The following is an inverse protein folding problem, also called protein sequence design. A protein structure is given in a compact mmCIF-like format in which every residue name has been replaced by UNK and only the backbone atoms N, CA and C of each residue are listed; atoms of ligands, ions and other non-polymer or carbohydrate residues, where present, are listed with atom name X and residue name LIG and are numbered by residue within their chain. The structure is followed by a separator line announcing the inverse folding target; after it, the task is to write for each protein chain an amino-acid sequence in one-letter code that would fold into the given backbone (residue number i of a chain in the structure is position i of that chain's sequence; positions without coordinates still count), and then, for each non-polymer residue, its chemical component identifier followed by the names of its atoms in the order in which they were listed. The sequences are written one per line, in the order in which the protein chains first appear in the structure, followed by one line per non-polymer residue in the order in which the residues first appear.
data_IF_172881740848
#
_entry.id   IF_172881740848
#
_cell.length_a   1.000
_cell.length_b   1.000
_cell.length_c   1.000
_cell.angle_alpha   90.00
_cell.angle_beta   90.00
_cell.angle_gamma   90.00
#
_symmetry.space_group_name_H-M   'P 1'
#
loop_
_entity.id
_entity.type
_entity.pdbx_description
1 polymer ?
#
# COMPACT_ATOMS: atom_id res chain seq x y z
N UNK A 1 30.37 -19.30 -64.29
CA UNK A 1 29.95 -17.99 -63.12
C UNK A 1 28.95 -17.72 -62.21
N UNK A 2 29.69 -18.23 -61.22
CA UNK A 2 28.62 -17.87 -60.03
C UNK A 2 29.95 -18.19 -58.56
N UNK A 3 30.69 -17.39 -58.03
CA UNK A 3 31.52 -17.50 -56.86
C UNK A 3 30.76 -17.74 -55.32
N UNK A 4 31.36 -18.78 -54.48
CA UNK A 4 32.08 -18.46 -53.58
C UNK A 4 31.70 -17.46 -52.66
N UNK A 5 31.95 -18.18 -51.21
CA UNK A 5 32.54 -19.05 -50.49
C UNK A 5 31.10 -19.30 -49.07
N UNK A 6 31.96 -20.53 -48.41
CA UNK A 6 31.24 -21.48 -47.37
C UNK A 6 32.03 -21.27 -46.44
N UNK A 7 31.13 -21.09 -45.29
CA UNK A 7 32.24 -21.13 -43.51
C UNK A 7 31.90 -22.66 -43.35
N UNK A 8 32.87 -23.56 -42.82
CA UNK A 8 32.68 -24.99 -42.49
C UNK A 8 33.61 -24.40 -40.79
N UNK A 9 32.75 -25.05 -39.73
CA UNK A 9 33.27 -25.57 -38.58
C UNK A 9 34.10 -26.58 -38.11
N UNK A 10 34.46 -26.79 -36.72
CA UNK A 10 35.01 -27.97 -36.46
C UNK A 10 36.92 -27.72 -36.27
N UNK A 11 37.49 -28.40 -35.28
CA UNK A 11 36.94 -29.25 -33.73
C UNK A 11 38.20 -29.11 -33.04
N UNK A 12 37.88 -29.76 -31.71
CA UNK A 12 38.36 -29.39 -30.20
C UNK A 12 39.88 -29.50 -29.97
N UNK A 13 40.16 -29.00 -29.04
CA UNK A 13 40.44 -29.24 -27.07
C UNK A 13 42.29 -29.35 -27.54
N UNK A 14 43.01 -29.23 -26.09
CA UNK A 14 42.70 -29.12 -24.91
C UNK A 14 43.49 -28.06 -24.10
N UNK A 15 42.98 -27.67 -23.05
CA UNK A 15 44.00 -26.76 -22.05
C UNK A 15 45.36 -27.29 -21.21
N UNK A 16 46.25 -26.11 -20.97
CA UNK A 16 47.43 -27.15 -20.26
C UNK A 16 48.09 -25.67 -19.62
N UNK A 17 47.89 -25.56 -18.36
CA UNK A 17 48.87 -24.45 -17.79
C UNK A 17 50.52 -24.45 -17.73
N UNK A 18 51.21 -23.79 -18.17
CA UNK A 18 52.56 -23.31 -17.69
C UNK A 18 52.98 -22.50 -17.15
N UNK A 19 53.11 -22.50 -15.66
CA UNK A 19 53.82 -21.79 -15.05
C UNK A 19 55.67 -21.95 -15.20
N UNK A 20 55.80 -19.83 -15.49
CA UNK A 20 56.96 -19.66 -15.69
C UNK A 20 57.28 -18.50 -14.62
N UNK A 21 58.33 -18.39 -13.65
CA UNK A 21 58.58 -17.62 -12.72
C UNK A 21 59.69 -16.21 -12.75
N UNK A 22 59.11 -15.80 -12.32
CA UNK A 22 60.08 -14.44 -11.65
C UNK A 22 60.41 -13.26 -12.50
N UNK A 23 60.04 -11.84 -12.44
CA UNK A 23 61.14 -11.34 -12.01
C UNK A 23 60.43 -9.79 -11.37
N UNK A 24 61.29 -9.85 -10.57
CA UNK A 24 61.06 -8.94 -8.89
C UNK A 24 61.80 -7.11 -9.82
N UNK A 25 61.09 -6.82 -10.02
CA UNK A 25 61.25 -4.91 -10.04
C UNK A 25 61.13 -4.03 -9.20
N UNK A 26 62.23 -3.25 -8.94
CA UNK A 26 62.64 -2.50 -7.31
C UNK A 26 61.61 -1.09 -7.66
N UNK A 27 61.32 -1.08 -6.59
CA UNK A 27 60.36 0.42 -6.27
C UNK A 27 61.67 1.45 -5.48
N UNK A 28 61.82 2.50 -6.24
CA UNK A 28 63.24 3.20 -5.77
C UNK A 28 62.26 4.02 -4.03
N UNK A 29 63.51 3.93 -3.15
CA UNK A 29 62.96 4.40 -1.69
C UNK A 29 63.57 6.07 -2.04
N UNK A 30 62.57 6.97 -2.61
CA UNK A 30 62.73 8.36 -1.82
C UNK A 30 61.70 9.08 -1.33
N UNK A 31 62.27 9.68 -0.31
CA UNK A 31 61.68 11.29 0.77
C UNK A 31 60.40 10.55 1.96
N UNK A 32 61.35 10.59 3.03
CA UNK A 32 60.19 10.65 4.08
C UNK A 32 60.16 12.42 4.20
N UNK A 33 58.31 12.58 3.99
CA UNK A 33 57.78 13.96 3.85
C UNK A 33 57.30 13.60 5.39
N UNK A 34 57.72 14.60 5.94
CA UNK A 34 57.49 15.25 7.39
C UNK A 34 56.02 14.58 7.43
N UNK A 35 55.92 14.03 8.61
CA UNK A 35 54.74 13.95 9.49
C UNK A 35 53.96 14.66 10.45
N UNK A 36 53.04 15.95 9.78
CA UNK A 36 52.29 16.83 10.70
C UNK A 36 51.80 15.62 11.90
N UNK A 37 51.70 16.31 13.10
CA UNK A 37 50.89 15.69 14.10
C UNK A 37 49.20 16.54 14.47
N UNK A 38 48.59 15.61 13.98
CA UNK A 38 47.04 16.22 14.80
C UNK A 38 45.87 15.18 13.55
N UNK A 39 46.01 14.08 13.46
CA UNK A 39 45.01 12.76 13.39
C UNK A 39 45.20 11.63 14.24
N UNK A 40 44.54 12.16 15.11
CA UNK A 40 43.84 10.88 16.64
C UNK A 40 43.13 9.91 14.91
N UNK A 41 44.09 8.76 15.16
CA UNK A 41 44.03 7.78 14.58
C UNK A 41 42.52 6.66 15.51
N UNK A 42 41.11 7.25 14.91
CA UNK A 42 40.31 6.81 15.38
C UNK A 42 39.95 5.42 14.42
N UNK A 43 39.79 4.56 15.49
CA UNK A 43 39.98 2.63 15.15
C UNK A 43 38.91 2.24 15.12
N UNK A 44 39.14 1.26 14.04
CA UNK A 44 37.82 0.85 13.80
C UNK A 44 36.54 0.59 14.74
N UNK A 45 37.07 0.21 16.01
CA UNK A 45 36.38 -0.30 17.44
C UNK A 45 35.93 0.99 17.60
N UNK A 46 36.39 2.42 17.99
CA UNK A 46 36.05 3.28 17.91
C UNK A 46 34.19 4.29 16.76
N UNK A 47 34.43 3.70 15.65
CA UNK A 47 33.62 3.83 14.63
C UNK A 47 32.09 2.76 15.33
N UNK A 48 32.69 1.42 15.62
CA UNK A 48 31.78 0.03 15.74
C UNK A 48 30.80 0.89 17.06
N UNK A 49 31.64 1.60 18.19
CA UNK A 49 30.63 2.05 19.37
C UNK A 49 29.90 3.16 18.83
N UNK A 50 30.64 4.37 18.29
CA UNK A 50 29.88 5.41 17.64
C UNK A 50 28.89 4.93 17.01
N UNK A 51 28.61 3.91 16.01
CA UNK A 51 27.49 3.02 15.31
C UNK A 51 26.67 2.60 16.08
N UNK A 52 27.09 1.88 17.48
CA UNK A 52 25.97 1.25 18.42
C UNK A 52 25.62 2.64 19.09
N UNK A 53 25.93 3.74 19.43
CA UNK A 53 25.40 4.74 20.55
C UNK A 53 24.34 5.41 19.59
N UNK A 54 24.29 5.37 17.71
CA UNK A 54 23.79 5.77 17.52
C UNK A 54 22.36 4.61 17.00
N UNK A 55 22.67 3.89 17.35
CA UNK A 55 21.62 3.03 16.98
C UNK A 55 20.47 3.06 18.30
N UNK A 56 21.61 3.19 19.64
CA UNK A 56 20.69 3.63 20.66
C UNK A 56 19.94 4.24 20.37
N UNK A 57 20.02 6.02 19.82
CA UNK A 57 19.53 7.32 20.11
C UNK A 57 18.42 7.04 18.63
N UNK A 58 18.37 6.37 18.19
CA UNK A 58 17.84 5.51 17.29
C UNK A 58 16.76 4.87 17.31
N UNK A 59 16.54 3.89 18.41
CA UNK A 59 15.14 3.33 19.35
C UNK A 59 14.85 4.38 20.21
N UNK A 60 16.01 5.05 20.85
CA UNK A 60 15.07 5.83 21.55
C UNK A 60 14.34 7.25 20.69
N UNK A 61 14.25 7.52 19.64
CA UNK A 61 13.35 8.52 18.90
C UNK A 61 12.90 7.96 18.22
N UNK A 62 12.28 6.64 18.19
CA UNK A 62 11.38 5.42 17.67
C UNK A 62 10.35 5.50 19.06
N UNK A 63 10.94 5.38 20.06
CA UNK A 63 10.12 5.12 21.18
C UNK A 63 9.16 6.53 21.77
N UNK A 64 10.15 7.52 21.51
CA UNK A 64 9.07 9.12 21.90
C UNK A 64 8.41 9.33 20.68
N UNK A 65 8.60 8.87 19.16
CA UNK A 65 7.81 9.05 18.33
C UNK A 65 6.36 8.44 18.73
N UNK A 66 6.35 6.77 18.89
CA UNK A 66 5.48 5.92 19.57
C UNK A 66 4.72 6.50 20.39
N UNK A 67 5.25 7.10 21.30
CA UNK A 67 4.32 7.92 22.35
C UNK A 67 3.40 8.99 21.70
N UNK A 68 4.26 9.61 21.16
CA UNK A 68 3.48 11.20 20.61
C UNK A 68 2.52 10.45 19.70
N UNK A 69 2.55 9.63 19.23
CA UNK A 69 1.82 9.16 17.76
C UNK A 69 0.91 8.02 18.89
N UNK A 70 0.24 7.95 19.81
CA UNK A 70 -0.66 7.61 21.11
C UNK A 70 -0.92 8.61 21.56
N UNK A 71 -0.56 9.60 21.97
CA UNK A 71 -1.06 10.69 21.80
C UNK A 71 -2.10 11.43 21.01
N UNK A 72 -1.38 11.25 20.11
CA UNK A 72 -2.30 11.86 18.55
C UNK A 72 -3.43 11.20 18.69
N UNK A 73 -3.66 9.87 18.61
CA UNK A 73 -4.46 8.78 18.56
C UNK A 73 -5.50 9.11 19.41
N UNK A 74 -5.17 9.27 20.70
CA UNK A 74 -6.06 10.04 22.06
C UNK A 74 -6.67 10.62 21.41
N UNK A 75 -6.47 11.85 21.03
CA UNK A 75 -7.37 13.43 20.86
C UNK A 75 -7.89 13.12 19.81
N UNK A 76 -7.93 12.10 18.52
CA UNK A 76 -8.52 11.94 17.68
C UNK A 76 -9.75 11.24 18.11
N UNK A 77 -9.44 10.40 18.75
CA UNK A 77 -10.66 9.25 19.52
C UNK A 77 -11.73 10.23 19.48
N UNK A 78 -11.11 11.67 21.08
CA UNK A 78 -11.86 11.82 21.51
C UNK A 78 -12.83 12.53 20.69
N UNK A 79 -12.06 13.53 19.74
CA UNK A 79 -12.78 14.59 18.76
C UNK A 79 -13.46 13.50 17.48
N UNK A 80 -13.68 12.60 17.97
CA UNK A 80 -14.40 11.54 16.52
C UNK A 80 -13.68 11.60 15.76
N UNK A 81 -12.32 11.67 15.10
CA UNK A 81 -11.98 11.93 13.97
C UNK A 81 -11.39 10.70 13.27
N UNK A 82 -11.24 10.29 12.47
CA UNK A 82 -10.76 8.61 12.12
C UNK A 82 -9.18 8.46 12.45
N UNK A 83 -8.78 7.20 13.11
CA UNK A 83 -7.32 6.83 13.50
C UNK A 83 -6.67 7.23 11.86
N UNK A 84 -7.06 6.80 11.18
CA UNK A 84 -6.23 6.81 10.04
C UNK A 84 -6.31 8.22 8.83
N UNK A 85 -5.23 8.77 8.57
CA UNK A 85 -5.12 9.97 8.41
C UNK A 85 -3.96 9.99 7.13
N UNK A 86 -4.71 9.50 5.91
CA UNK A 86 -3.93 9.14 4.80
C UNK A 86 -2.87 10.73 4.44
N UNK A 87 -3.80 11.49 4.36
CA UNK A 87 -3.60 13.34 3.92
C UNK A 87 -2.04 13.79 5.05
N UNK A 88 -2.07 13.05 6.17
CA UNK A 88 -1.35 13.79 6.82
C UNK A 88 -0.10 12.39 7.14
N UNK A 89 -0.43 11.08 6.57
CA UNK A 89 1.24 9.77 6.19
C UNK A 89 1.81 10.61 4.79
N UNK A 90 0.58 10.73 4.07
CA UNK A 90 1.47 11.41 2.82
C UNK A 90 2.54 12.43 3.41
N UNK A 91 2.31 13.77 4.13
CA UNK A 91 3.02 14.40 4.46
C UNK A 91 4.07 14.14 5.13
N UNK A 92 4.58 13.52 5.82
CA UNK A 92 5.06 12.52 6.53
C UNK A 92 6.35 12.16 5.72
N UNK A 93 5.80 11.00 4.65
CA UNK A 93 6.48 10.48 3.55
C UNK A 93 7.33 11.41 3.06
N UNK A 94 6.53 13.28 2.08
CA UNK A 94 7.21 13.00 1.66
C UNK A 94 8.14 14.12 1.75
N UNK A 95 8.08 14.79 3.40
CA UNK A 95 9.13 15.40 4.11
C UNK A 95 10.32 14.57 4.69
N UNK A 96 9.48 13.47 4.67
CA UNK A 96 10.96 12.53 4.96
C UNK A 96 11.93 12.14 3.82
N UNK A 97 11.37 12.12 2.59
CA UNK A 97 12.16 12.13 1.20
C UNK A 97 12.94 13.44 0.77
N UNK A 98 12.32 14.26 1.38
CA UNK A 98 12.58 15.82 1.47
C UNK A 98 13.86 16.04 1.89
N UNK A 99 14.09 15.99 3.21
CA UNK A 99 14.87 15.69 4.38
C UNK A 99 16.02 14.78 4.50
N UNK A 100 15.89 13.53 3.64
CA UNK A 100 16.38 12.36 3.31
C UNK A 100 17.90 12.93 1.99
N UNK A 101 17.05 13.59 1.30
CA UNK A 101 18.22 13.94 0.26
C UNK A 101 18.57 15.38 0.61
N UNK A 102 18.15 16.13 1.74
CA UNK A 102 19.31 17.20 2.02
C UNK A 102 20.48 17.00 2.58
N UNK A 103 20.48 15.35 2.91
CA UNK A 103 21.27 15.03 4.27
C UNK A 103 22.31 13.50 3.51
N UNK A 104 22.13 13.51 1.81
CA UNK A 104 22.65 12.39 1.35
C UNK A 104 22.05 10.86 1.46
N UNK A 105 21.13 10.75 2.41
CA UNK A 105 20.51 9.47 2.24
C UNK A 105 19.39 9.15 1.15
N UNK A 106 19.02 7.78 0.78
CA UNK A 106 18.42 7.72 0.07
C UNK A 106 17.15 8.36 0.22
N UNK A 107 15.73 8.62 -0.37
CA UNK A 107 14.59 8.76 -0.18
C UNK A 107 13.63 7.76 -0.03
N UNK A 108 14.16 6.55 -0.55
CA UNK A 108 13.49 5.25 -0.87
C UNK A 108 13.40 4.75 0.50
N UNK A 109 14.89 4.77 1.29
CA UNK A 109 15.10 3.93 2.48
C UNK A 109 14.54 4.92 3.74
N UNK A 110 14.17 6.32 3.51
CA UNK A 110 13.76 7.41 4.47
C UNK A 110 12.08 6.80 4.32
N UNK A 111 11.48 6.74 3.08
CA UNK A 111 10.24 6.33 2.70
C UNK A 111 10.10 4.84 3.19
N UNK A 112 10.49 3.68 3.18
CA UNK A 112 10.65 2.40 3.86
C UNK A 112 10.66 2.44 5.28
N UNK A 113 11.65 3.25 5.75
CA UNK A 113 11.64 3.41 7.59
C UNK A 113 10.34 3.81 7.85
N UNK A 114 9.67 5.17 7.21
CA UNK A 114 8.83 5.79 7.56
C UNK A 114 7.24 5.18 7.81
N UNK A 115 7.53 4.63 6.99
CA UNK A 115 6.32 3.78 6.28
C UNK A 115 5.95 2.30 7.68
N UNK A 116 7.40 2.10 7.82
CA UNK A 116 7.64 1.07 8.92
C UNK A 116 6.97 1.34 9.93
N UNK A 117 7.08 2.64 10.61
CA UNK A 117 6.83 3.53 11.67
C UNK A 117 5.92 3.53 11.97
N UNK A 118 5.12 4.35 10.84
CA UNK A 118 3.54 4.56 10.80
C UNK A 118 2.91 3.26 10.93
N UNK A 119 3.16 2.02 10.03
CA UNK A 119 2.51 0.52 10.25
C UNK A 119 2.37 0.37 11.81
N UNK A 120 3.66 0.13 12.55
CA UNK A 120 3.94 -0.13 13.68
C UNK A 120 2.98 0.46 15.03
N UNK A 121 2.44 1.93 14.51
CA UNK A 121 1.51 2.49 14.83
C UNK A 121 0.39 2.66 14.85
N UNK A 122 -0.05 1.98 13.66
CA UNK A 122 -1.72 1.78 13.63
C UNK A 122 -1.80 0.53 14.06
N UNK A 123 -1.04 -0.51 13.75
CA UNK A 123 -0.94 -1.97 14.38
C UNK A 123 -1.67 -1.84 15.94
N UNK A 124 -0.87 -1.22 16.70
CA UNK A 124 -1.13 -0.98 18.28
C UNK A 124 -2.20 -0.07 18.26
N UNK A 125 -2.89 0.46 17.64
CA UNK A 125 -4.41 1.17 18.05
C UNK A 125 -5.15 0.54 16.91
N UNK A 126 -4.87 -0.23 15.90
CA UNK A 126 -6.84 -0.83 15.59
C UNK A 126 -6.94 -1.88 16.88
N UNK A 127 -6.19 -2.56 17.44
CA UNK A 127 -6.54 -3.40 18.72
C UNK A 127 -6.43 -2.23 19.52
N UNK A 128 -6.65 -1.60 20.02
CA UNK A 128 -7.44 -0.04 21.05
C UNK A 128 -8.74 -0.04 20.89
N UNK A 129 -8.90 0.00 19.26
CA UNK A 129 -9.88 0.82 18.51
C UNK A 129 -11.12 -0.77 18.50
N UNK A 130 -10.51 -1.66 18.20
CA UNK A 130 -12.12 -2.60 17.78
C UNK A 130 -12.18 -2.47 19.44
N UNK A 131 -11.87 -2.11 20.55
CA UNK A 131 -12.80 -1.81 21.92
C UNK A 131 -13.69 -0.86 22.54
N UNK A 132 -13.41 0.62 21.63
CA UNK A 132 -13.89 1.25 21.70
C UNK A 132 -14.89 2.10 20.57
N UNK A 133 -15.28 1.16 19.47
CA UNK A 133 -16.13 1.41 18.52
C UNK A 133 -17.46 1.25 18.37
N UNK A 134 -18.09 1.95 19.04
CA UNK A 134 -19.62 2.26 19.06
C UNK A 134 -20.59 3.53 18.29
N UNK A 135 -19.70 4.06 18.08
CA UNK A 135 -19.82 5.53 17.47
C UNK A 135 -18.78 6.01 16.11
N UNK A 136 -18.67 5.19 15.06
CA UNK A 136 -17.96 5.38 13.87
C UNK A 136 -19.09 7.09 13.07
N UNK A 137 -19.62 7.21 11.83
CA UNK A 137 -19.98 8.27 11.13
C UNK A 137 -21.46 7.84 10.93
N UNK A 138 -21.99 6.55 11.55
CA UNK A 138 -23.02 5.60 11.20
C UNK A 138 -23.06 5.47 10.09
N UNK A 139 -22.69 5.35 8.81
CA UNK A 139 -22.27 4.76 7.74
C UNK A 139 -22.08 3.49 7.96
N UNK A 140 -23.00 2.93 6.98
CA UNK A 140 -22.63 1.03 6.92
C UNK A 140 -22.06 0.50 5.00
N UNK A 141 -21.01 -0.11 5.44
CA UNK A 141 -20.44 -0.39 4.05
C UNK A 141 -20.82 -1.82 3.98
N UNK A 142 -21.07 -2.70 2.81
CA UNK A 142 -21.18 -3.43 2.38
C UNK A 142 -20.04 -3.96 1.41
N UNK A 143 -19.03 -5.08 2.07
CA UNK A 143 -17.86 -5.53 0.88
C UNK A 143 -18.27 -6.89 0.57
N UNK A 144 -18.87 -7.26 -0.90
CA UNK A 144 -19.14 -8.39 -1.41
C UNK A 144 -17.68 -9.15 -1.89
N UNK A 145 -17.13 -9.99 -1.90
CA UNK A 145 -15.62 -10.68 -1.82
C UNK A 145 -14.75 -10.46 -1.22
N UNK A 146 -15.28 -9.32 -0.08
CA UNK A 146 -14.04 -8.75 0.80
C UNK A 146 -13.19 -9.64 1.74
N UNK A 147 -12.98 -11.04 1.54
CA UNK A 147 -11.94 -12.11 2.33
C UNK A 147 -10.76 -11.76 1.12
N UNK A 148 -11.05 -11.48 -0.42
CA UNK A 148 -10.06 -11.35 -1.21
C UNK A 148 -9.05 -10.60 -1.18
N UNK A 149 -7.68 -10.30 -1.85
CA UNK A 149 -6.62 -9.43 -1.71
C UNK A 149 -6.84 -7.62 -1.76
N UNK A 150 -7.72 -7.38 -2.51
CA UNK A 150 -8.32 -6.21 -2.54
C UNK A 150 -9.81 -5.98 -1.91
N UNK A 151 -10.65 -6.57 -2.15
CA UNK A 151 -11.45 -6.86 -0.29
C UNK A 151 -11.21 -6.35 0.68
N UNK A 152 -10.43 -7.27 1.27
CA UNK A 152 -9.63 -6.78 2.14
C UNK A 152 -9.03 -5.20 2.71
N UNK A 153 -8.11 -5.11 1.56
CA UNK A 153 -7.92 -3.67 1.66
C UNK A 153 -9.09 -2.68 1.61
N UNK A 154 -9.84 -3.25 0.99
CA UNK A 154 -11.44 -1.95 1.23
C UNK A 154 -12.34 -2.15 2.25
N UNK A 155 -12.26 -3.22 3.20
CA UNK A 155 -12.72 -3.57 4.63
C UNK A 155 -11.72 -2.57 5.26
N UNK A 156 -10.19 -2.85 5.59
CA UNK A 156 -9.79 -1.74 5.91
C UNK A 156 -9.94 0.03 6.24
N UNK A 157 -9.68 0.18 4.39
CA UNK A 157 -10.14 1.32 4.21
C UNK A 157 -11.17 1.86 4.02
N UNK A 158 -12.23 1.65 4.54
CA UNK A 158 -13.62 2.09 4.91
C UNK A 158 -13.77 1.85 6.21
N UNK A 159 -13.21 0.69 6.97
CA UNK A 159 -13.05 1.01 8.84
C UNK A 159 -12.48 2.03 9.21
N UNK A 160 -10.63 2.22 8.49
CA UNK A 160 -10.48 3.50 8.79
C UNK A 160 -11.08 4.58 8.54
N UNK A 161 -12.00 5.07 7.39
CA UNK A 161 -12.92 5.95 7.28
C UNK A 161 -13.96 6.13 8.42
N UNK A 162 -13.96 5.27 9.15
CA UNK A 162 -15.07 5.52 10.31
C UNK A 162 -16.42 4.68 10.23
N UNK A 163 -16.28 3.70 8.57
CA UNK A 163 -17.36 3.16 8.59
C UNK A 163 -17.43 1.98 9.52
N UNK A 164 -19.14 1.47 9.71
CA UNK A 164 -19.15 -0.29 10.09
C UNK A 164 -19.25 -1.18 8.77
N UNK A 165 -18.20 -2.02 8.94
CA UNK A 165 -18.09 -2.51 7.85
C UNK A 165 -18.81 -4.16 7.95
N UNK A 166 -19.75 -4.55 6.91
CA UNK A 166 -19.78 -5.60 6.94
C UNK A 166 -19.50 -6.35 5.52
N UNK A 167 -18.68 -8.07 6.36
CA UNK A 167 -18.47 -8.41 5.01
C UNK A 167 -19.28 -10.14 4.26
N UNK A 168 -19.52 -9.69 2.97
CA UNK A 168 -19.87 -11.19 2.37
C UNK A 168 -18.91 -11.86 1.28
N UNK A 169 -18.72 -12.84 2.21
CA UNK A 169 -17.35 -13.73 1.35
C UNK A 169 -17.55 -15.16 1.72
N UNK A 170 -17.46 -16.61 0.64
CA UNK A 170 -17.29 -17.62 1.54
C UNK A 170 -16.14 -18.02 2.42
N UNK A 171 -15.83 -16.94 1.95
CA UNK A 171 -14.39 -17.75 3.17
C UNK A 171 -14.31 -16.48 4.60
N UNK A 172 -13.18 -16.83 5.38
CA UNK A 172 -13.09 -16.64 6.59
C UNK A 172 -12.93 -14.34 6.12
N UNK A 173 -13.61 -13.83 7.01
CA UNK A 173 -13.49 -11.76 6.99
C UNK A 173 -12.07 -12.00 8.17
N UNK A 174 -11.82 -10.85 8.05
CA UNK A 174 -10.39 -10.56 8.47
C UNK A 174 -11.21 -10.30 10.02
N UNK A 175 -10.34 -10.84 11.52
CA UNK A 175 -10.49 -10.14 12.54
C UNK A 175 -11.53 -9.17 13.12
N UNK A 176 -12.51 -9.48 13.51
CA UNK A 176 -13.05 -8.32 14.43
C UNK A 176 -14.15 -7.37 13.51
N UNK A 177 -14.15 -8.24 12.07
CA UNK A 177 -15.37 -7.48 11.03
C UNK A 177 -16.32 -8.62 11.19
N UNK A 178 -17.81 -8.28 11.07
CA UNK A 178 -18.69 -9.08 10.93
C UNK A 178 -18.60 -9.98 9.48
N UNK A 179 -19.28 -10.54 9.22
CA UNK A 179 -19.19 -11.81 8.36
C UNK A 179 -20.49 -12.08 7.98
N UNK A 180 -21.17 -12.36 6.94
CA UNK A 180 -21.92 -13.18 6.19
C UNK A 180 -21.48 -14.37 5.08
N UNK A 181 -21.84 -14.99 4.95
CA UNK A 181 -21.11 -16.19 3.74
C UNK A 181 -21.69 -15.92 2.23
N UNK A 182 -23.31 -15.58 2.38
CA UNK A 182 -23.89 -14.88 0.64
C UNK A 182 -24.51 -13.55 1.48
N UNK A 183 -24.13 -12.31 0.29
CA UNK A 183 -24.75 -11.39 1.03
C UNK A 183 -26.16 -11.13 0.53
N UNK A 184 -26.58 -12.43 -0.33
CA UNK A 184 -28.35 -12.82 -0.32
C UNK A 184 -28.97 -12.48 1.35
N UNK A 185 -28.53 -12.44 1.74
CA UNK A 185 -28.60 -12.83 3.46
C UNK A 185 -28.98 -11.80 4.60
N UNK A 186 -28.26 -10.61 3.73
CA UNK A 186 -27.62 -9.28 4.04
C UNK A 186 -29.31 -7.98 3.94
N UNK A 187 -29.70 -7.44 4.75
CA UNK A 187 -30.89 -6.35 4.58
C UNK A 187 -30.76 -5.27 3.43
N UNK A 188 -28.96 -5.17 2.96
CA UNK A 188 -29.22 -4.45 1.90
C UNK A 188 -29.17 -3.02 2.06
N UNK A 189 -29.50 -2.39 3.72
CA UNK A 189 -29.53 -1.35 4.13
C UNK A 189 -28.07 -0.57 4.42
N UNK A 190 -27.07 -1.05 3.49
CA UNK A 190 -25.53 -0.42 3.71
C UNK A 190 -25.99 0.82 2.74
N UNK A 191 -25.73 1.97 3.13
CA UNK A 191 -24.71 3.37 2.41
C UNK A 191 -23.73 3.30 0.88
N UNK A 192 -22.91 2.21 1.73
CA UNK A 192 -22.25 1.52 -0.04
C UNK A 192 -22.27 -0.28 -0.27
N UNK A 193 -22.43 -0.60 -1.01
CA UNK A 193 -22.13 -1.69 -1.59
C UNK A 193 -20.83 -1.71 -2.25
N UNK A 194 -19.61 -2.21 -2.24
CA UNK A 194 -19.06 -3.06 -2.84
C UNK A 194 -18.70 -3.97 -3.37
N UNK A 195 -18.39 -4.10 -5.20
CA UNK A 195 -18.05 -5.47 -5.48
C UNK A 195 -16.54 -5.93 -5.38
N UNK A 196 -15.94 -6.35 -4.95
CA UNK A 196 -14.15 -7.11 -4.77
C UNK A 196 -14.49 -8.29 -5.37
N UNK A 197 -15.27 -9.10 -6.25
CA UNK A 197 -15.23 -10.42 -6.47
C UNK A 197 -14.49 -10.86 -7.95
N UNK A 198 -13.89 -12.43 -7.69
CA UNK A 198 -13.56 -12.62 -9.12
C UNK A 198 -14.57 -12.12 -10.31
N UNK A 199 -13.72 -11.84 -11.20
CA UNK A 199 -14.81 -11.07 -12.89
C UNK A 199 -15.75 -12.40 -13.38
N UNK A 200 -15.72 -13.44 -12.56
CA UNK A 200 -16.47 -14.19 -13.69
C UNK A 200 -17.59 -14.90 -13.15
N UNK A 201 -18.03 -14.09 -11.70
CA UNK A 201 -19.44 -13.74 -10.59
C UNK A 201 -19.35 -12.78 -10.30
N UNK A 202 -18.97 -11.68 -11.14
CA UNK A 202 -19.45 -10.28 -10.51
C UNK A 202 -20.69 -9.67 -11.31
N UNK A 203 -20.48 -10.14 -12.74
CA UNK A 203 -22.02 -9.36 -13.54
C UNK A 203 -23.10 -10.36 -13.49
N UNK A 204 -22.90 -11.44 -12.75
CA UNK A 204 -24.64 -12.00 -11.69
C UNK A 204 -24.64 -11.71 -10.83
N UNK A 205 -23.90 -11.55 -9.66
CA UNK A 205 -24.11 -10.76 -8.62
C UNK A 205 -24.66 -9.06 -8.79
N UNK A 206 -24.14 -8.57 -9.84
CA UNK A 206 -24.77 -7.03 -10.12
C UNK A 206 -25.95 -7.59 -11.18
N UNK A 207 -26.52 -8.12 -11.19
CA UNK A 207 -27.87 -8.63 -11.85
C UNK A 207 -28.68 -8.74 -10.85
N UNK A 208 -28.44 -9.75 -9.98
CA UNK A 208 -29.58 -10.04 -8.93
C UNK A 208 -29.92 -8.41 -7.80
N UNK A 209 -28.54 -8.00 -7.93
CA UNK A 209 -28.70 -6.45 -7.09
C UNK A 209 -29.41 -5.66 -7.82
N UNK A 210 -29.71 -5.94 -9.01
CA UNK A 210 -30.41 -5.02 -9.69
C UNK A 210 -32.14 -5.49 -9.85
N UNK A 211 -32.76 -6.33 -9.22
CA UNK A 211 -33.67 -6.69 -8.79
C UNK A 211 -34.38 -6.50 -7.63
N UNK A 212 -33.24 -6.27 -6.82
CA UNK A 212 -33.55 -6.38 -5.21
C UNK A 212 -33.19 -4.45 -5.11
N UNK A 213 -32.83 -3.87 -6.18
CA UNK A 213 -32.81 -2.34 -5.92
C UNK A 213 -32.30 -1.67 -4.27
N UNK A 214 -31.11 -2.12 -3.80
CA UNK A 214 -31.28 -1.64 -2.93
C UNK A 214 -30.52 0.17 -2.76
N UNK A 215 -30.77 0.68 -1.61
CA UNK A 215 -30.96 2.34 -1.89
C UNK A 215 -29.60 2.98 -1.59
N UNK A 216 -28.61 2.16 -1.71
CA UNK A 216 -27.18 3.02 -1.15
C UNK A 216 -26.35 2.53 -2.62
N UNK A 217 -25.12 3.25 -2.81
CA UNK A 217 -24.21 3.70 -3.37
C UNK A 217 -23.40 1.79 -3.92
N UNK A 218 -23.67 1.51 -5.33
CA UNK A 218 -23.32 0.33 -5.63
C UNK A 218 -21.93 0.50 -6.89
N UNK A 219 -20.90 0.60 -6.77
CA UNK A 219 -19.62 -0.22 -7.40
C UNK A 219 -18.76 -0.91 -7.34
N UNK A 220 -18.25 -1.46 -8.57
CA UNK A 220 -16.94 -2.67 -8.37
C UNK A 220 -16.09 -2.01 -8.65
N UNK A 221 -14.96 -3.01 -8.63
CA UNK A 221 -13.61 -2.34 -8.49
C UNK A 221 -12.84 -3.30 -9.20
N UNK A 222 -13.24 -3.69 -10.39
CA UNK A 222 -12.95 -4.37 -11.02
C UNK A 222 -11.41 -4.04 -12.03
N UNK A 223 -10.84 -5.11 -12.51
CA UNK A 223 -9.81 -4.11 -13.68
C UNK A 223 -10.21 -3.95 -15.09
N UNK A 224 -11.33 -4.80 -15.56
CA UNK A 224 -11.97 -5.11 -17.09
C UNK A 224 -13.40 -4.84 -16.50
N UNK A 225 -14.39 -3.39 -17.34
CA UNK A 225 -15.72 -3.36 -17.39
C UNK A 225 -16.09 -4.44 -18.60
N UNK A 226 -15.46 -4.39 -19.94
CA UNK A 226 -16.47 -4.92 -20.53
C UNK A 226 -17.29 -6.03 -20.20
N UNK A 227 -16.68 -6.82 -19.31
CA UNK A 227 -17.32 -7.98 -18.73
C UNK A 227 -18.47 -7.72 -17.83
N UNK A 228 -18.51 -6.69 -17.18
CA UNK A 228 -19.46 -6.18 -16.22
C UNK A 228 -20.13 -5.23 -16.71
N UNK A 229 -19.97 -4.87 -17.76
CA UNK A 229 -21.11 -4.06 -18.98
C UNK A 229 -22.80 -4.20 -18.55
N UNK A 230 -23.14 -5.73 -18.84
CA UNK A 230 -24.26 -5.95 -18.75
C UNK A 230 -25.04 -5.94 -17.44
N UNK A 231 -24.62 -6.27 -16.22
CA UNK A 231 -24.97 -5.91 -14.95
C UNK A 231 -24.76 -4.61 -14.02
N UNK A 232 -24.29 -3.58 -15.31
CA UNK A 232 -23.73 -2.16 -14.59
C UNK A 232 -24.96 -1.59 -15.83
N UNK A 233 -25.44 -2.00 -16.65
CA UNK A 233 -26.05 -1.53 -17.18
C UNK A 233 -27.79 -1.78 -16.51
N UNK A 234 -27.72 -2.85 -16.12
CA UNK A 234 -29.26 -3.45 -15.49
C UNK A 234 -29.10 -2.78 -13.83
N UNK A 235 -28.51 -2.40 -13.51
CA UNK A 235 -28.39 -1.36 -11.99
C UNK A 235 -29.08 -0.40 -12.21
N UNK A 236 -28.43 0.20 -13.58
CA UNK A 236 -28.44 1.23 -14.18
C UNK A 236 -30.19 1.65 -14.56
N UNK A 237 -30.74 1.06 -15.38
CA UNK A 237 -32.06 0.50 -15.84
C UNK A 237 -33.53 -0.14 -14.63
N UNK A 238 -32.83 0.12 -13.56
CA UNK A 238 -33.61 -0.61 -12.42
C UNK A 238 -33.41 0.76 -11.44
N UNK A 239 -32.73 1.99 -11.47
CA UNK A 239 -32.49 3.39 -10.95
C UNK A 239 -31.72 2.85 -9.90
N UNK A 240 -31.01 2.03 -9.25
CA UNK A 240 -30.04 1.80 -8.66
C UNK A 240 -29.07 3.16 -8.53
N UNK A 241 -28.40 3.43 -7.45
CA UNK A 241 -27.26 4.35 -7.24
C UNK A 241 -25.60 3.60 -7.73
N UNK A 242 -25.31 3.78 -8.98
CA UNK A 242 -24.42 2.71 -9.54
C UNK A 242 -23.36 3.27 -10.40
N UNK A 243 -22.06 3.43 -9.93
CA UNK A 243 -20.93 3.99 -10.88
C UNK A 243 -19.98 2.72 -10.66
N UNK A 244 -18.52 3.00 -11.50
CA UNK A 244 -17.85 1.86 -11.22
C UNK A 244 -16.48 2.49 -10.97
N UNK A 245 -15.62 1.96 -9.83
CA UNK A 245 -14.34 2.26 -10.05
C UNK A 245 -13.72 1.34 -10.24
N UNK A 246 -11.82 1.91 -10.58
CA UNK A 246 -11.04 0.79 -10.62
C UNK A 246 -9.84 2.05 -10.27
N UNK A 247 -9.59 0.74 -9.30
CA UNK A 247 -7.65 1.37 -8.21
C UNK A 247 -6.68 0.84 -9.24
N UNK A 248 -6.15 1.99 -9.93
CA UNK A 248 -4.79 1.13 -10.31
C UNK A 248 -3.58 1.15 -9.81
N UNK A 249 -4.02 0.44 -8.46
CA UNK A 249 -2.78 0.03 -7.17
C UNK A 249 -3.17 -1.22 -6.72
N UNK A 250 -2.29 -1.87 -6.28
CA UNK A 250 -2.83 -3.23 -5.70
C UNK A 250 -2.82 -3.31 -4.29
N UNK A 251 -3.32 -4.58 -4.02
CA UNK A 251 -3.85 -4.85 -2.52
C UNK A 251 -2.87 -4.72 -0.99
N UNK A 252 -1.36 -4.55 -1.70
CA UNK A 252 -0.32 -3.82 -0.97
C UNK A 252 -0.20 -2.56 -0.75
N UNK A 253 -0.65 -2.01 -1.31
CA UNK A 253 -1.13 0.03 -1.09
C UNK A 253 -1.35 0.37 -0.10
N UNK A 254 -0.48 1.07 0.96
CA UNK A 254 -0.78 1.59 2.31
C UNK A 254 -1.16 2.84 1.99
N UNK A 255 -0.41 3.64 0.91
CA UNK A 255 -0.29 4.96 0.69
C UNK A 255 -1.80 5.34 -0.76
N UNK A 256 -2.56 5.80 -0.86
CA UNK A 256 -2.98 6.39 -1.91
C UNK A 256 -2.72 7.78 -2.72
N UNK A 257 -1.33 8.08 -1.73
CA UNK A 257 -1.00 9.35 -2.23
C UNK A 257 -0.34 9.20 -3.65
N UNK A 258 -0.41 9.76 -4.97
CA UNK A 258 0.05 9.59 -6.23
C UNK A 258 -0.51 8.36 -6.65
N UNK A 259 -1.37 8.00 -6.15
CA UNK A 259 -2.40 6.65 -6.89
C UNK A 259 -3.11 7.12 -7.67
N UNK A 260 -3.68 6.66 -8.90
CA UNK A 260 -4.90 6.85 -9.58
C UNK A 260 -6.14 5.76 -9.15
N UNK A 261 -7.24 6.35 -9.32
CA UNK A 261 -8.39 6.13 -9.11
C UNK A 261 -9.21 6.55 -10.18
N UNK A 262 -9.65 5.75 -11.65
CA UNK A 262 -10.53 5.81 -12.69
C UNK A 262 -12.05 5.76 -11.94
N UNK A 263 -12.61 6.48 -12.14
CA UNK A 263 -13.66 6.63 -12.16
C UNK A 263 -14.84 6.31 -13.51
N UNK A 264 -16.21 5.56 -13.70
CA UNK A 264 -16.46 5.31 -14.92
C UNK A 264 -17.71 6.07 -14.15
N UNK A 265 -18.44 6.96 -15.41
CA UNK A 265 -19.69 7.46 -15.36
C UNK A 265 -20.56 6.39 -15.85
N UNK A 266 -21.50 6.11 -15.13
CA UNK A 266 -22.57 5.07 -15.78
C UNK A 266 -24.15 5.77 -15.82
N UNK A 267 -24.36 7.62 -15.80
CA UNK A 267 -25.21 8.63 -15.55
C UNK A 267 -25.74 8.99 -14.59
N UNK A 268 -25.01 8.43 -13.03
CA UNK A 268 -25.73 8.57 -12.10
C UNK A 268 -24.53 9.91 -11.24
N UNK A 269 -24.92 11.06 -11.47
CA UNK A 269 -24.39 11.95 -10.98
C UNK A 269 -24.11 12.15 -9.40
N UNK A 270 -24.93 11.35 -8.65
CA UNK A 270 -24.77 11.17 -7.12
C UNK A 270 -23.82 10.24 -7.11
N UNK A 271 -24.20 8.81 -7.72
CA UNK A 271 -23.29 7.83 -7.22
C UNK A 271 -22.16 8.24 -7.14
N UNK A 272 -21.77 8.26 -8.49
CA UNK A 272 -20.08 9.23 -9.08
C UNK A 272 -19.21 9.96 -7.75
N UNK A 273 -20.41 11.42 -7.83
CA UNK A 273 -19.79 12.39 -6.76
C UNK A 273 -19.92 11.36 -5.07
N UNK A 274 -20.27 10.56 -5.07
CA UNK A 274 -20.44 9.44 -3.76
C UNK A 274 -18.77 8.84 -3.38
N UNK A 275 -18.40 8.52 -4.62
CA UNK A 275 -17.32 7.54 -4.74
C UNK A 275 -16.37 8.21 -4.93
N UNK A 276 -16.70 9.66 -5.62
CA UNK A 276 -15.09 10.18 -5.42
C UNK A 276 -14.58 10.87 -4.17
N UNK A 277 -15.90 11.25 -3.72
CA UNK A 277 -16.02 11.95 -2.15
C UNK A 277 -15.45 10.65 -1.11
N UNK A 278 -15.52 9.38 -1.15
CA UNK A 278 -14.81 8.18 -0.39
C UNK A 278 -12.75 8.03 -0.63
N UNK A 279 -12.38 8.22 -1.41
CA UNK A 279 -11.57 8.33 -2.26
C UNK A 279 -10.53 9.99 -1.89
N UNK A 280 -11.45 11.25 -1.53
CA UNK A 280 -10.91 12.42 -1.74
C UNK A 280 -10.17 12.73 -0.67
N UNK A 281 -9.97 12.44 0.68
CA UNK A 281 -9.54 12.20 1.83
C UNK A 281 -8.04 11.77 1.51
N UNK A 282 -8.23 10.95 0.71
CA UNK A 282 -6.82 10.01 0.57
C UNK A 282 -5.85 10.31 -0.62
N UNK A 283 -6.81 10.52 -1.83
CA UNK A 283 -5.86 10.88 -2.91
C UNK A 283 -5.64 12.65 -2.95
N UNK A 284 -6.20 13.38 -1.83
CA UNK A 284 -5.45 15.06 -2.06
C UNK A 284 -3.93 15.21 -1.55
#
# INVERSE_FOLDING_TARGET
MLERFGYRCRDASPCTPRCAPIERNQIPRGAEAAMTPEAENVTLEDLRRRLTDIDRQLIALVAERKAVSEEVARVKRATGKPTRDYGREREVILGAREAAAERGVSPALAEELLRLLIRSSLTTQEQASVIARGTGSGRRALVIGGAGKMGSWFVSFLASQGFTVEVADPAAAPEGVPRVADWRSTDLKHDYILLATPLGITDAILRDLALRRPPGVIFDVGSLKSPLRAGLMALRSHGCKVTSVHPMFGPDTELLSGRHVVFVDLGNAPALAAARELFAPTMA
#
